data_IF_314710980932
#
_entry.id   IF_314710980932
#
_cell.length_a   1.000
_cell.length_b   1.000
_cell.length_c   1.000
_cell.angle_alpha   90.00
_cell.angle_beta   90.00
_cell.angle_gamma   90.00
#
_symmetry.space_group_name_H-M   'P 1'
#
loop_
_entity.id
_entity.type
_entity.pdbx_description
1 polymer ?
#
# COMPACT_ATOMS: atom_id res chain seq x y z
N UNK A 1 13.85 -11.22 -24.47
CA UNK A 1 12.73 -10.79 -24.52
C UNK A 1 12.64 -10.28 -23.19
N UNK A 2 12.49 -9.13 -22.70
CA UNK A 2 12.80 -8.61 -21.00
C UNK A 2 11.52 -8.80 -20.38
N UNK A 3 11.26 -9.66 -19.43
CA UNK A 3 9.93 -9.73 -18.64
C UNK A 3 9.32 -8.28 -18.52
N UNK A 4 7.93 -8.13 -19.04
CA UNK A 4 7.19 -7.29 -18.60
C UNK A 4 7.37 -6.90 -17.57
N UNK A 5 7.19 -5.13 -16.97
CA UNK A 5 6.85 -4.87 -15.31
C UNK A 5 5.44 -4.89 -15.67
N UNK A 6 5.05 -5.81 -14.70
CA UNK A 6 4.02 -6.47 -14.55
C UNK A 6 3.12 -5.97 -13.17
N UNK A 7 3.98 -4.73 -12.54
CA UNK A 7 3.59 -4.15 -11.66
C UNK A 7 4.00 -2.75 -10.94
N UNK A 8 3.29 -2.08 -10.22
CA UNK A 8 3.33 -0.42 -10.63
C UNK A 8 3.24 0.15 -9.13
N UNK A 9 4.54 1.23 -8.85
CA UNK A 9 4.20 2.30 -7.74
C UNK A 9 2.94 3.32 -8.26
N UNK A 10 2.28 3.46 -6.99
CA UNK A 10 1.62 4.10 -7.28
C UNK A 10 1.34 5.84 -6.11
N UNK A 11 1.75 6.99 -7.02
CA UNK A 11 2.39 7.90 -6.44
C UNK A 11 1.49 9.46 -5.82
N UNK A 12 -0.33 9.13 -6.34
CA UNK A 12 -0.83 10.35 -6.35
C UNK A 12 -1.16 11.44 -4.95
N UNK A 13 -0.50 11.11 -3.46
CA UNK A 13 -0.48 11.51 -2.63
C UNK A 13 1.21 12.47 -2.38
N UNK A 14 2.39 11.66 -3.16
CA UNK A 14 3.27 12.49 -3.62
C UNK A 14 3.05 13.80 -4.45
N UNK A 15 1.96 13.50 -5.86
CA UNK A 15 1.91 14.06 -6.52
C UNK A 15 1.07 15.13 -6.36
N UNK A 16 0.03 15.05 -5.38
CA UNK A 16 -0.70 16.07 -4.68
C UNK A 16 0.04 16.99 -4.27
N UNK A 17 0.80 16.38 -2.73
CA UNK A 17 1.63 17.58 -2.42
C UNK A 17 2.87 18.37 -2.98
N UNK A 18 3.44 17.91 -4.43
CA UNK A 18 3.81 18.45 -4.65
C UNK A 18 3.09 19.84 -5.56
N UNK A 19 1.98 19.50 -5.28
CA UNK A 19 0.90 20.61 -6.17
C UNK A 19 0.23 21.54 -5.06
N UNK A 20 0.67 21.61 -3.71
CA UNK A 20 0.29 21.90 -2.76
C UNK A 20 -1.51 21.30 -2.05
N UNK A 21 -1.52 20.16 -2.61
CA UNK A 21 -2.81 19.87 -2.07
C UNK A 21 -2.21 18.48 -0.74
N UNK A 22 -3.29 19.31 0.58
CA UNK A 22 -2.44 17.79 1.31
C UNK A 22 -4.00 17.51 1.85
N UNK A 23 -5.18 17.83 1.63
CA UNK A 23 -6.19 17.04 1.79
C UNK A 23 -7.13 16.19 1.18
N UNK A 24 -7.54 15.01 0.96
CA UNK A 24 -8.50 13.97 -0.36
C UNK A 24 -9.49 15.40 -0.47
N UNK A 25 -10.05 16.51 0.10
CA UNK A 25 -10.81 17.73 0.01
C UNK A 25 -10.56 18.16 -1.38
N UNK A 26 -9.17 18.65 -0.98
CA UNK A 26 -8.54 19.17 -2.61
C UNK A 26 -8.69 18.10 -3.85
N UNK A 27 -8.60 17.21 -3.76
CA UNK A 27 -9.47 17.03 -5.17
C UNK A 27 -10.78 16.56 -5.23
N UNK A 28 -11.28 16.43 -4.31
CA UNK A 28 -12.99 15.95 -4.47
C UNK A 28 -13.52 17.08 -5.38
N UNK A 29 -13.27 18.41 -4.99
CA UNK A 29 -13.80 19.49 -5.91
C UNK A 29 -13.62 19.50 -7.69
N UNK A 30 -12.17 19.36 -7.59
CA UNK A 30 -11.66 19.59 -8.68
C UNK A 30 -11.93 18.22 -9.58
N UNK A 31 -12.77 17.01 -9.39
CA UNK A 31 -12.71 15.95 -9.72
C UNK A 31 -14.25 15.99 -10.13
N UNK A 32 -14.98 16.56 -9.40
CA UNK A 32 -16.21 16.58 -9.42
C UNK A 32 -16.56 17.89 -10.31
N UNK A 33 -16.17 18.81 -10.77
CA UNK A 33 -15.61 20.16 -12.01
C UNK A 33 -15.74 18.93 -13.13
N UNK A 34 -15.03 18.05 -13.15
CA UNK A 34 -14.84 17.61 -14.66
C UNK A 34 -15.72 16.40 -14.93
N UNK A 35 -16.45 16.18 -13.92
CA UNK A 35 -17.86 15.40 -13.79
C UNK A 35 -17.54 13.94 -13.69
N UNK A 36 -16.40 13.75 -12.45
CA UNK A 36 -15.51 12.63 -11.82
C UNK A 36 -16.55 12.49 -10.50
N UNK A 37 -17.87 12.10 -10.32
CA UNK A 37 -18.21 12.13 -8.66
C UNK A 37 -17.45 11.01 -8.25
N UNK A 38 -17.03 10.77 -6.66
CA UNK A 38 -16.10 9.65 -6.08
C UNK A 38 -16.74 10.31 -4.60
N UNK A 39 -17.42 9.44 -3.78
CA UNK A 39 -17.37 9.38 -2.26
C UNK A 39 -16.08 9.70 -1.63
N UNK A 40 -15.78 10.59 -0.40
CA UNK A 40 -15.11 10.62 -0.26
C UNK A 40 -13.97 9.47 0.48
N UNK A 41 -14.50 8.40 0.82
CA UNK A 41 -13.87 7.15 0.78
C UNK A 41 -13.30 6.30 -0.15
N UNK A 42 -13.70 6.75 -1.51
CA UNK A 42 -12.77 6.05 -2.67
C UNK A 42 -11.92 7.56 -3.15
N UNK A 43 -11.93 8.56 -2.88
CA UNK A 43 -10.69 9.18 -3.09
C UNK A 43 -10.16 9.41 -1.94
N UNK A 44 -10.41 8.66 -0.79
CA UNK A 44 -9.56 8.66 0.04
C UNK A 44 -8.59 6.82 0.18
N UNK A 45 -9.25 5.97 -0.54
CA UNK A 45 -8.53 5.20 -1.10
C UNK A 45 -7.99 5.31 -2.43
N UNK A 46 -7.96 5.68 -3.19
CA UNK A 46 -7.36 6.61 -4.24
C UNK A 46 -6.38 6.68 -3.42
N UNK A 47 -5.88 8.24 -2.67
CA UNK A 47 -4.78 8.54 -2.21
C UNK A 47 -3.36 7.54 -1.17
N UNK A 48 -4.34 6.70 -0.74
CA UNK A 48 -3.69 6.03 0.52
C UNK A 48 -3.63 4.46 0.08
N UNK A 49 -3.81 4.09 -0.59
CA UNK A 49 -3.89 2.66 -1.25
C UNK A 49 -3.38 2.72 -2.88
N UNK A 50 -2.90 1.80 -3.28
CA UNK A 50 -2.20 1.16 -4.77
C UNK A 50 -4.18 0.69 -5.23
N UNK A 51 -5.07 1.42 -6.22
CA UNK A 51 -5.98 1.15 -7.11
C UNK A 51 -5.38 -0.32 -7.89
N UNK A 52 -6.29 -1.56 -7.65
CA UNK A 52 -6.55 -2.70 -8.03
C UNK A 52 -6.67 -2.21 -9.85
N UNK A 53 -8.07 -1.57 -9.78
CA UNK A 53 -8.69 -1.08 -10.75
C UNK A 53 -8.85 0.17 -11.00
N UNK A 54 -8.43 0.99 -11.96
CA UNK A 54 -8.95 2.21 -12.23
C UNK A 54 -9.44 2.50 -13.25
N UNK A 55 -10.51 3.18 -13.66
CA UNK A 55 -11.30 3.83 -14.98
C UNK A 55 -10.37 4.38 -15.95
N UNK A 56 -10.07 4.77 -17.06
CA UNK A 56 -9.40 5.66 -17.80
C UNK A 56 -9.72 6.89 -17.19
N UNK A 57 -11.19 7.16 -17.59
CA UNK A 57 -11.55 8.88 -17.21
C UNK A 57 -11.11 9.25 -15.76
N UNK A 58 -11.13 8.82 -15.00
CA UNK A 58 -10.39 8.66 -13.60
C UNK A 58 -9.55 9.16 -13.74
N UNK A 59 -8.61 8.34 -14.23
CA UNK A 59 -7.30 8.30 -14.80
C UNK A 59 -7.11 10.10 -15.38
N UNK A 60 -7.29 9.94 -16.64
CA UNK A 60 -7.10 11.65 -17.21
C UNK A 60 -7.74 12.59 -16.15
N UNK A 61 -8.78 12.60 -15.54
CA UNK A 61 -9.02 13.58 -14.59
C UNK A 61 -8.29 13.67 -13.50
N UNK A 62 -7.46 13.39 -13.26
CA UNK A 62 -6.01 12.75 -11.99
C UNK A 62 -5.47 13.98 -12.81
N UNK A 63 -4.55 13.08 -13.89
CA UNK A 63 -3.87 13.79 -14.88
C UNK A 63 -4.14 15.72 -15.22
N UNK A 64 -5.15 15.75 -15.33
CA UNK A 64 -5.50 17.06 -15.81
C UNK A 64 -5.65 18.11 -14.32
N UNK A 65 -6.36 17.51 -13.10
CA UNK A 65 -6.25 18.42 -12.40
C UNK A 65 -4.87 18.28 -11.32
N UNK A 66 -4.40 17.87 -11.67
CA UNK A 66 -2.81 17.60 -11.37
C UNK A 66 -1.70 17.92 -12.25
N UNK A 67 -2.25 18.52 -13.38
CA UNK A 67 -1.04 18.81 -14.68
C UNK A 67 0.09 18.15 -14.46
N UNK A 68 -0.27 16.83 -14.53
CA UNK A 68 1.17 15.86 -14.54
C UNK A 68 0.71 14.81 -15.45
N UNK A 69 2.27 13.87 -16.05
CA UNK A 69 2.02 12.85 -17.08
C UNK A 69 2.09 11.89 -16.19
N UNK A 70 1.54 11.29 -17.29
CA UNK A 70 1.10 9.68 -16.33
C UNK A 70 2.32 8.67 -15.63
N UNK A 71 3.65 9.01 -15.96
CA UNK A 71 4.68 8.61 -15.22
C UNK A 71 4.92 9.41 -14.05
N UNK A 72 4.36 9.99 -13.79
CA UNK A 72 4.26 10.79 -12.35
C UNK A 72 3.44 10.15 -11.27
N UNK A 73 2.35 9.54 -11.69
CA UNK A 73 1.68 8.93 -11.25
C UNK A 73 1.48 7.19 -10.99
N UNK A 74 1.78 6.86 -11.96
CA UNK A 74 2.60 5.58 -12.00
C UNK A 74 3.83 5.37 -12.68
N UNK A 75 4.53 4.69 -11.64
CA UNK A 75 5.44 3.88 -12.00
C UNK A 75 5.95 2.58 -12.04
N UNK A 76 5.97 2.23 -13.31
CA UNK A 76 5.82 0.86 -14.08
C UNK A 76 7.33 -0.06 -13.24
N UNK A 77 6.98 -1.41 -12.39
CA UNK A 77 8.17 -1.83 -11.55
C UNK A 77 8.37 -3.42 -11.94
N UNK A 78 9.14 -3.89 -12.17
CA UNK A 78 9.26 -5.35 -12.64
C UNK A 78 8.55 -6.28 -11.06
N UNK A 79 7.50 -7.11 -11.36
CA UNK A 79 6.88 -7.78 -10.89
C UNK A 79 8.04 -8.74 -9.35
N UNK A 80 7.80 -8.27 -8.39
CA UNK A 80 8.29 -9.21 -7.75
C UNK A 80 8.31 -10.38 -8.04
N UNK A 81 8.93 -11.57 -7.76
CA UNK A 81 9.01 -12.69 -7.95
C UNK A 81 8.24 -13.06 -6.42
N UNK A 82 6.87 -13.35 -5.84
CA UNK A 82 6.77 -13.76 -4.51
C UNK A 82 6.87 -14.53 -4.28
N UNK A 83 8.20 -14.95 -3.10
CA UNK A 83 8.81 -16.01 -2.98
C UNK A 83 7.09 -16.48 -1.55
N UNK A 84 6.79 -17.57 -1.62
CA UNK A 84 5.87 -17.53 -0.96
C UNK A 84 6.71 -17.20 0.53
N UNK A 85 6.48 -16.34 1.49
CA UNK A 85 6.73 -16.89 2.60
C UNK A 85 6.06 -17.81 3.34
N UNK A 86 7.22 -18.79 3.28
CA UNK A 86 7.04 -20.14 4.34
C UNK A 86 6.12 -19.78 5.21
N UNK A 87 4.89 -19.58 5.66
CA UNK A 87 4.37 -19.70 6.54
C UNK A 87 5.32 -20.49 8.23
N UNK A 88 6.68 -19.52 8.58
CA UNK A 88 7.15 -20.13 9.80
C UNK A 88 5.95 -19.45 10.64
N UNK A 89 5.52 -20.73 11.56
CA UNK A 89 5.17 -20.82 12.92
C UNK A 89 5.75 -20.04 13.16
N UNK A 90 5.51 -18.69 14.25
CA UNK A 90 6.12 -18.05 15.23
C UNK A 90 6.80 -16.90 14.15
N UNK A 91 6.18 -15.98 14.31
CA UNK A 91 6.26 -15.17 16.16
C UNK A 91 5.63 -14.00 15.87
N UNK A 92 4.40 -13.43 17.09
CA UNK A 92 3.77 -12.70 17.99
C UNK A 92 5.37 -12.10 18.16
N UNK A 93 5.26 -10.18 17.66
CA UNK A 93 5.79 -9.58 18.44
C UNK A 93 7.40 -9.26 18.80
N UNK A 94 8.13 -8.00 18.23
CA UNK A 94 8.89 -7.67 18.61
C UNK A 94 8.50 -7.28 20.20
N UNK A 95 9.68 -8.40 20.70
CA UNK A 95 9.54 -7.88 22.27
C UNK A 95 10.39 -8.55 22.88
N UNK A 96 11.08 -8.26 23.36
CA UNK A 96 12.91 -8.65 24.39
C UNK A 96 13.06 -10.28 24.40
N UNK A 97 13.30 -11.17 23.40
CA UNK A 97 13.00 -12.07 23.34
C UNK A 97 13.87 -13.09 22.61
N UNK A 98 15.27 -13.15 23.04
CA UNK A 98 16.61 -14.23 23.15
C UNK A 98 16.41 -15.06 24.19
N UNK A 99 15.43 -15.10 25.18
CA UNK A 99 15.66 -15.45 26.78
C UNK A 99 14.24 -17.06 26.13
N UNK A 100 14.94 -17.85 25.43
CA UNK A 100 13.89 -19.07 25.54
C UNK A 100 13.93 -20.05 26.90
N UNK A 101 13.13 -19.79 27.50
CA UNK A 101 12.49 -21.39 28.84
C UNK A 101 13.21 -22.21 28.95
N UNK A 102 14.05 -23.33 29.33
CA UNK A 102 14.43 -24.48 29.12
C UNK A 102 13.51 -24.83 30.07
N UNK A 103 12.92 -26.38 29.38
CA UNK A 103 12.17 -27.43 30.01
C UNK A 103 12.85 -27.76 31.61
N UNK A 104 11.57 -27.53 32.59
CA UNK A 104 11.90 -28.09 34.01
C UNK A 104 11.94 -29.41 33.73
N UNK A 105 12.87 -30.28 34.51
CA UNK A 105 12.79 -31.93 34.80
C UNK A 105 12.02 -31.94 36.31
N UNK A 106 11.00 -32.86 36.48
CA UNK A 106 10.48 -33.09 37.48
C UNK A 106 11.08 -34.37 38.39
N UNK A 107 11.78 -34.16 39.53
CA UNK A 107 12.34 -35.36 39.83
C UNK A 107 11.28 -35.71 40.53
N UNK A 108 11.01 -36.57 40.83
CA UNK A 108 9.96 -37.37 41.82
C UNK A 108 10.47 -37.78 43.25
N UNK A 109 10.07 -37.25 44.13
CA UNK A 109 10.49 -37.08 45.42
C UNK A 109 9.57 -38.69 45.95
N UNK A 110 10.17 -39.66 46.10
CA UNK A 110 9.61 -41.03 46.77
C UNK A 110 10.13 -40.91 48.64
N UNK A 111 9.12 -41.08 49.08
CA UNK A 111 9.88 -41.89 50.65
C UNK A 111 9.70 -40.61 51.90
N UNK A 112 8.39 -40.47 52.46
CA UNK A 112 8.76 -41.35 53.49
C UNK A 112 6.99 -40.89 54.05
#
# INVERSE_FOLDING_TARGET
MMAAKLDYHWHLRQVMAARGMFSTTDLIEPLTQRGIRLSSSQVYRLVVERPERLSLKVLMALLDVLDCAITDLIEPVEAASSKPTRAAGGSAAEGVGDLRPRRARIVGTDGR
#
